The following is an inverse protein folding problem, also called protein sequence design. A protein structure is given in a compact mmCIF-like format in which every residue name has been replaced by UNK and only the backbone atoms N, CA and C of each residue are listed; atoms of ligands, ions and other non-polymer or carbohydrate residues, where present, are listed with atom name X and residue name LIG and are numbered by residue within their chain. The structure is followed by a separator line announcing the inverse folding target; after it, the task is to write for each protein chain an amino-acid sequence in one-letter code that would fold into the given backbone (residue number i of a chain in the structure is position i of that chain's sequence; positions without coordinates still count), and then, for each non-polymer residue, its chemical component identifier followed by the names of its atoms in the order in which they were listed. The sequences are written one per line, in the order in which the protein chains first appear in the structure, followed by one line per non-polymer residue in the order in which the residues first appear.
data_IF_558096808923
#
_entry.id   IF_558096808923
#
_cell.length_a   1.000
_cell.length_b   1.000
_cell.length_c   1.000
_cell.angle_alpha   90.00
_cell.angle_beta   90.00
_cell.angle_gamma   90.00
#
_symmetry.space_group_name_H-M   'P 1'
#
loop_
_entity.id
_entity.type
_entity.pdbx_description
1 polymer ?
#
# COMPACT_ATOMS: atom_id res chain seq x y z
N UNK A 1 -29.76 9.23 18.63
CA UNK A 1 -28.73 8.13 19.05
C UNK A 1 -29.00 7.12 19.35
N UNK A 2 -30.06 7.04 20.45
CA UNK A 2 -30.85 6.15 21.54
C UNK A 2 -31.87 5.14 20.57
N UNK A 3 -32.36 5.85 19.64
CA UNK A 3 -33.50 4.64 19.16
C UNK A 3 -32.81 3.53 18.13
N UNK A 4 -31.35 3.85 17.31
CA UNK A 4 -30.65 2.58 16.79
C UNK A 4 -30.11 1.97 17.30
N UNK A 5 -29.81 1.92 18.61
CA UNK A 5 -29.28 0.79 19.59
C UNK A 5 -30.50 0.05 20.38
N UNK A 6 -30.93 0.67 20.40
CA UNK A 6 -32.64 0.05 21.39
C UNK A 6 -33.27 -0.73 19.95
N UNK A 7 -33.41 -0.48 19.18
CA UNK A 7 -33.54 -1.27 17.71
C UNK A 7 -32.41 -2.54 17.55
N UNK A 8 -31.46 -1.99 17.45
CA UNK A 8 -30.12 -3.04 17.39
C UNK A 8 -30.33 -4.30 18.71
N UNK A 9 -30.38 -3.74 19.96
CA UNK A 9 -30.56 -4.71 20.84
C UNK A 9 -32.18 -5.72 21.18
N UNK A 10 -32.80 -5.07 20.12
CA UNK A 10 -34.23 -5.97 19.92
C UNK A 10 -33.84 -6.95 18.82
N UNK A 11 -33.27 -6.80 17.66
CA UNK A 11 -32.93 -7.54 17.12
C UNK A 11 -32.27 -8.87 17.36
N UNK A 12 -30.87 -7.97 18.19
CA UNK A 12 -30.04 -9.46 18.70
C UNK A 12 -30.75 -10.11 19.50
N UNK A 13 -31.79 -9.33 20.34
CA UNK A 13 -32.40 -10.48 21.46
C UNK A 13 -33.46 -11.40 20.36
N UNK A 14 -33.98 -11.07 19.60
CA UNK A 14 -35.03 -11.93 18.56
C UNK A 14 -34.09 -12.76 17.96
N UNK A 15 -32.82 -12.46 17.49
CA UNK A 15 -31.73 -13.48 16.77
C UNK A 15 -31.70 -14.84 17.58
N UNK A 16 -30.99 -14.24 18.66
CA UNK A 16 -30.71 -15.38 19.77
C UNK A 16 -31.96 -16.47 20.02
N UNK A 17 -32.69 -15.45 20.65
CA UNK A 17 -34.17 -16.29 21.06
C UNK A 17 -34.64 -16.77 19.68
N UNK A 18 -34.73 -16.83 18.89
CA UNK A 18 -34.61 -17.62 17.41
C UNK A 18 -33.89 -19.15 17.67
N UNK A 19 -32.35 -18.79 17.26
CA UNK A 19 -31.81 -20.04 17.77
C UNK A 19 -31.62 -20.88 18.69
N UNK A 20 -32.25 -19.95 20.03
CA UNK A 20 -32.34 -21.14 21.02
C UNK A 20 -33.99 -21.75 20.94
N UNK A 21 -34.95 -21.02 20.30
CA UNK A 21 -36.17 -21.99 19.92
C UNK A 21 -35.85 -23.33 18.82
N UNK A 22 -35.35 -23.26 17.52
CA UNK A 22 -35.10 -23.77 16.96
C UNK A 22 -34.61 -25.52 17.57
N UNK A 23 -33.37 -25.07 18.04
CA UNK A 23 -33.13 -25.82 18.92
C UNK A 23 -33.99 -27.22 19.85
N UNK A 24 -34.90 -26.31 20.60
CA UNK A 24 -35.69 -26.76 21.28
C UNK A 24 -36.82 -27.43 20.59
N UNK A 25 -37.37 -26.76 19.74
CA UNK A 25 -38.59 -27.59 18.80
C UNK A 25 -38.12 -28.73 18.47
N UNK A 26 -36.40 -28.87 18.12
CA UNK A 26 -36.29 -30.45 17.64
C UNK A 26 -36.01 -31.33 18.89
N UNK A 27 -36.27 -30.88 20.02
CA UNK A 27 -36.34 -32.37 21.13
C UNK A 27 -38.25 -32.75 21.69
N UNK A 28 -38.17 -34.06 21.88
CA UNK A 28 -39.41 -34.81 22.23
C UNK A 28 -39.83 -34.14 23.28
N UNK A 29 -41.37 -33.94 23.33
CA UNK A 29 -42.42 -33.20 24.61
C UNK A 29 -42.98 -34.16 25.28
N UNK A 30 -42.45 -34.15 27.29
CA UNK A 30 -43.22 -35.37 27.68
C UNK A 30 -44.64 -35.23 27.57
N UNK A 31 -45.41 -36.06 27.23
CA UNK A 31 -46.56 -36.46 26.98
C UNK A 31 -47.71 -35.07 27.83
N UNK A 32 -47.32 -34.98 29.56
CA UNK A 32 -48.37 -33.49 29.46
C UNK A 32 -47.97 -32.12 29.58
N UNK A 33 -47.58 -32.36 28.34
CA UNK A 33 -46.90 -31.13 27.94
C UNK A 33 -48.03 -29.69 27.84
N UNK A 34 -49.19 -30.56 27.52
CA UNK A 34 -50.59 -29.54 27.07
C UNK A 34 -51.21 -29.38 27.95
N UNK A 35 -50.90 -29.94 29.16
CA UNK A 35 -52.03 -30.25 30.32
C UNK A 35 -51.43 -29.49 31.45
N UNK A 36 -49.93 -28.70 31.31
CA UNK A 36 -49.02 -28.61 32.49
C UNK A 36 -48.57 -27.04 31.82
N UNK A 37 -49.34 -25.79 32.64
CA UNK A 37 -48.61 -24.18 32.31
C UNK A 37 -47.19 -24.07 32.53
N UNK A 38 -46.87 -24.49 33.18
CA UNK A 38 -45.87 -24.60 33.86
C UNK A 38 -44.20 -25.33 32.93
N UNK A 39 -44.92 -25.75 32.47
CA UNK A 39 -44.26 -26.98 30.89
C UNK A 39 -44.45 -25.91 29.81
N UNK A 40 -45.41 -25.91 29.23
CA UNK A 40 -45.12 -25.02 28.13
C UNK A 40 -44.47 -23.68 28.69
N UNK A 41 -44.66 -23.49 29.53
CA UNK A 41 -43.43 -21.89 29.87
C UNK A 41 -41.65 -22.26 29.65
N UNK A 42 -42.27 -23.19 30.10
CA UNK A 42 -40.56 -23.77 30.01
C UNK A 42 -39.72 -24.48 28.78
N UNK A 43 -40.40 -24.73 27.95
CA UNK A 43 -40.53 -25.50 26.58
C UNK A 43 -40.49 -24.88 25.62
N UNK A 44 -41.56 -23.70 25.49
CA UNK A 44 -41.97 -23.04 24.08
C UNK A 44 -41.74 -21.20 24.52
N UNK A 45 -41.20 -21.02 25.21
CA UNK A 45 -40.76 -19.26 25.52
C UNK A 45 -39.38 -19.41 26.03
N UNK A 46 -38.09 -19.57 25.82
CA UNK A 46 -36.87 -19.20 26.28
C UNK A 46 -37.02 -17.29 26.32
N UNK A 47 -36.96 -16.64 27.54
CA UNK A 47 -36.70 -15.45 27.57
C UNK A 47 -38.02 -14.94 27.87
N UNK A 48 -39.21 -14.87 28.00
CA UNK A 48 -40.55 -14.38 28.53
C UNK A 48 -40.45 -14.42 30.12
N UNK A 49 -40.73 -13.33 30.24
CA UNK A 49 -41.47 -12.68 31.95
C UNK A 49 -42.72 -13.17 32.08
N UNK A 50 -42.88 -14.03 32.86
CA UNK A 50 -44.23 -13.76 34.20
C UNK A 50 -43.95 -14.12 35.08
N UNK A 51 -44.44 -13.31 35.86
CA UNK A 51 -43.89 -12.87 37.34
C UNK A 51 -42.24 -12.00 37.72
N UNK A 52 -41.75 -12.44 38.66
CA UNK A 52 -41.02 -11.99 38.74
C UNK A 52 -39.27 -11.61 38.64
N UNK A 53 -39.25 -10.64 37.29
CA UNK A 53 -38.42 -10.57 36.29
C UNK A 53 -36.89 -9.66 36.82
N UNK A 54 -36.65 -9.70 37.85
CA UNK A 54 -35.40 -9.17 38.38
C UNK A 54 -34.70 -10.15 37.75
N UNK A 55 -34.08 -11.38 37.74
CA UNK A 55 -33.27 -12.36 36.94
C UNK A 55 -32.63 -11.63 35.27
N UNK A 56 -34.36 -11.28 34.61
CA UNK A 56 -33.51 -10.67 33.22
C UNK A 56 -33.14 -9.32 33.67
N UNK A 57 -33.97 -8.39 34.37
CA UNK A 57 -33.25 -7.15 34.74
C UNK A 57 -31.88 -7.68 34.86
N UNK A 58 -31.23 -8.56 35.46
CA UNK A 58 -30.03 -8.60 35.99
C UNK A 58 -29.19 -8.86 34.66
N UNK A 59 -29.57 -9.85 34.02
CA UNK A 59 -28.93 -10.42 32.90
C UNK A 59 -28.96 -9.29 31.75
N UNK A 60 -29.89 -8.45 31.54
CA UNK A 60 -29.72 -7.10 30.88
C UNK A 60 -28.91 -6.10 30.57
N UNK A 61 -29.02 -6.13 32.08
CA UNK A 61 -27.98 -5.12 32.93
C UNK A 61 -26.32 -5.40 32.49
N UNK A 62 -26.20 -6.96 32.89
CA UNK A 62 -24.39 -7.20 32.54
C UNK A 62 -24.48 -7.40 30.82
N UNK A 63 -25.65 -7.73 30.29
CA UNK A 63 -25.55 -7.24 29.11
C UNK A 63 -25.40 -6.34 28.18
N UNK A 64 -25.65 -5.36 28.74
CA UNK A 64 -25.47 -3.45 28.15
C UNK A 64 -24.07 -3.59 28.61
N UNK A 65 -23.77 -3.49 30.08
CA UNK A 65 -22.24 -3.13 30.58
C UNK A 65 -21.47 -4.21 29.44
N UNK A 66 -21.64 -5.20 29.61
CA UNK A 66 -20.61 -5.99 28.56
C UNK A 66 -20.65 -5.54 26.55
N UNK A 67 -21.55 -4.91 26.30
CA UNK A 67 -22.00 -4.56 25.37
C UNK A 67 -21.38 -3.19 25.07
N UNK A 68 -20.82 -2.16 26.62
CA UNK A 68 -20.53 -1.06 26.57
C UNK A 68 -18.98 -1.21 27.06
N UNK A 69 -18.72 -2.06 27.69
CA UNK A 69 -17.39 -2.11 27.84
C UNK A 69 -16.98 -2.87 26.15
N UNK A 70 -17.56 -3.73 25.41
CA UNK A 70 -16.70 -3.78 23.95
C UNK A 70 -16.78 -2.74 23.13
N UNK A 71 -18.23 -1.58 23.53
CA UNK A 71 -17.77 -0.34 22.62
C UNK A 71 -16.97 0.10 23.09
N UNK A 72 -16.24 1.06 24.43
CA UNK A 72 -15.46 1.81 24.93
C UNK A 72 -14.61 0.89 24.53
N UNK A 73 -14.06 -0.24 24.30
CA UNK A 73 -12.30 -0.94 24.06
C UNK A 73 -12.75 -1.51 22.49
N UNK A 74 -13.85 -0.62 21.82
CA UNK A 74 -13.59 -1.09 20.45
C UNK A 74 -12.82 -0.94 19.61
N UNK A 75 -11.92 -0.10 20.04
CA UNK A 75 -10.54 0.92 19.24
C UNK A 75 -9.49 -0.08 19.91
N UNK A 76 -9.83 -0.67 20.86
CA UNK A 76 -8.38 -1.62 21.53
C UNK A 76 -8.67 -3.03 21.16
N UNK A 77 -9.60 -3.46 20.67
CA UNK A 77 -10.36 -4.48 19.97
C UNK A 77 -9.83 -5.07 18.55
N UNK A 78 -10.01 -3.61 17.46
CA UNK A 78 -9.14 -3.22 16.60
C UNK A 78 -7.89 -3.32 16.17
N UNK A 79 -7.35 -2.88 17.36
CA UNK A 79 -5.96 -2.71 17.38
C UNK A 79 -5.75 -4.17 17.64
N UNK A 80 -5.88 -5.21 18.31
CA UNK A 80 -5.45 -6.80 18.26
C UNK A 80 -6.16 -7.27 17.26
N UNK A 81 -7.22 -7.27 16.45
CA UNK A 81 -7.65 -7.64 15.32
C UNK A 81 -7.19 -7.62 14.36
N UNK A 82 -7.07 -6.52 13.44
CA UNK A 82 -6.21 -5.63 12.95
C UNK A 82 -4.63 -4.72 12.83
N UNK A 83 -4.04 -5.12 13.52
CA UNK A 83 -3.00 -4.80 13.83
C UNK A 83 -1.92 -3.66 12.95
N UNK A 84 -2.34 -4.54 11.72
CA UNK A 84 -1.06 -3.96 10.58
C UNK A 84 -2.22 -2.43 9.91
N UNK A 85 -3.80 -2.64 9.86
CA UNK A 85 -4.64 -1.23 9.40
C UNK A 85 -4.64 -0.43 10.64
N UNK A 86 -4.43 -0.16 11.97
CA UNK A 86 -4.52 0.12 12.76
C UNK A 86 -3.40 1.12 12.54
N UNK A 87 -1.96 0.39 12.49
CA UNK A 87 -0.46 0.86 12.22
C UNK A 87 -1.13 1.86 10.83
N UNK A 88 -1.14 1.26 9.94
CA UNK A 88 -1.44 2.10 8.55
C UNK A 88 -2.32 3.61 9.10
N UNK A 89 -3.49 3.52 9.78
CA UNK A 89 -3.89 4.72 10.60
C UNK A 89 -3.31 5.79 10.99
N UNK A 90 -2.20 5.40 12.20
CA UNK A 90 -1.22 6.12 12.84
C UNK A 90 -0.37 6.43 11.95
N UNK A 91 0.17 5.87 10.77
CA UNK A 91 1.61 6.65 10.31
C UNK A 91 0.59 7.72 9.16
N UNK A 92 -0.42 7.54 8.75
CA UNK A 92 -1.40 8.48 8.08
C UNK A 92 -1.47 9.48 9.22
N UNK A 93 -2.02 9.72 10.98
CA UNK A 93 -2.02 10.89 11.65
C UNK A 93 -0.94 11.28 11.81
N UNK A 94 -0.07 10.45 11.68
CA UNK A 94 1.42 11.03 11.87
C UNK A 94 2.09 11.90 10.50
N UNK A 95 1.04 12.12 9.68
CA UNK A 95 1.75 12.74 8.44
C UNK A 95 1.93 12.66 7.27
N UNK A 96 1.45 10.63 7.01
CA UNK A 96 1.70 9.75 5.45
C UNK A 96 0.80 10.69 4.72
N UNK A 97 1.12 11.56 3.44
CA UNK A 97 0.08 11.88 2.72
C UNK A 97 0.10 11.05 1.32
N UNK A 98 -0.85 10.70 0.64
CA UNK A 98 -1.05 9.85 -0.33
C UNK A 98 -0.77 10.43 -1.73
N UNK A 99 -1.20 12.00 -1.42
CA UNK A 99 -0.39 12.84 -2.98
C UNK A 99 1.00 13.49 -2.43
N UNK A 100 1.73 13.15 -1.40
CA UNK A 100 3.22 13.59 -1.24
C UNK A 100 3.81 12.23 -0.84
N UNK A 101 3.73 11.02 -0.71
CA UNK A 101 4.50 10.16 -0.18
C UNK A 101 5.84 9.93 0.25
N UNK A 102 5.96 9.74 1.39
CA UNK A 102 7.54 9.69 2.08
C UNK A 102 8.26 8.57 2.18
N UNK A 103 9.03 8.32 1.55
CA UNK A 103 10.45 7.31 1.24
C UNK A 103 11.30 7.68 1.91
N UNK A 104 12.28 6.57 2.05
CA UNK A 104 13.76 6.58 2.48
C UNK A 104 14.67 6.58 1.84
N UNK A 105 15.66 7.76 1.56
CA UNK A 105 16.54 7.13 0.25
C UNK A 105 18.08 7.22 1.31
N UNK A 106 18.93 6.72 0.07
CA UNK A 106 20.47 6.57 1.12
C UNK A 106 20.81 7.96 -0.07
N UNK A 107 21.50 8.64 0.37
CA UNK A 107 22.49 9.54 -0.12
C UNK A 107 23.14 9.03 -0.53
N UNK A 108 23.11 9.94 -2.16
CA UNK A 108 24.14 9.20 -3.23
C UNK A 108 26.21 9.23 -2.72
N UNK A 109 26.15 10.27 -1.98
CA UNK A 109 27.95 10.37 -1.64
C UNK A 109 27.94 9.12 -1.02
N UNK A 110 26.94 8.70 0.05
CA UNK A 110 26.89 7.32 1.22
C UNK A 110 27.23 6.02 0.09
N UNK A 111 26.50 6.38 -0.68
CA UNK A 111 26.32 5.22 -1.93
C UNK A 111 27.63 4.96 -2.34
N UNK A 112 28.13 5.61 -2.82
CA UNK A 112 29.57 6.37 -3.53
C UNK A 112 30.85 5.53 -2.49
N UNK A 113 30.77 5.88 -1.25
CA UNK A 113 31.49 5.72 -0.25
C UNK A 113 31.63 4.62 0.75
N UNK A 114 30.36 3.63 -0.09
CA UNK A 114 29.88 2.69 0.56
C UNK A 114 31.05 1.70 0.76
N UNK A 115 31.39 0.71 1.84
CA UNK A 115 33.17 -0.37 1.29
C UNK A 115 32.40 -1.48 1.34
N UNK A 116 31.39 -1.72 1.40
CA UNK A 116 30.25 -3.43 1.61
C UNK A 116 30.61 -4.02 0.59
N UNK A 117 30.30 -4.86 0.23
CA UNK A 117 30.03 -5.78 -1.18
C UNK A 117 28.64 -5.53 -1.83
N UNK A 118 27.88 -4.92 -0.55
CA UNK A 118 26.38 -4.69 -1.42
C UNK A 118 25.89 -4.14 -0.11
N UNK A 119 24.36 -3.13 -0.48
CA UNK A 119 24.34 -2.39 0.24
C UNK A 119 23.86 -2.78 1.51
N UNK A 120 23.47 -2.55 2.67
CA UNK A 120 22.54 -2.86 4.05
C UNK A 120 21.45 -2.78 3.84
N UNK A 121 20.77 -3.75 4.39
CA UNK A 121 19.06 -3.66 4.48
C UNK A 121 18.58 -2.62 5.37
N UNK A 122 18.15 -1.95 5.22
CA UNK A 122 16.91 -1.13 5.30
C UNK A 122 17.19 -0.50 6.86
N UNK A 123 16.86 -1.41 7.77
CA UNK A 123 16.74 -1.61 9.12
C UNK A 123 18.26 -1.71 9.56
N UNK A 124 19.07 -1.79 9.03
CA UNK A 124 20.84 -1.54 9.35
C UNK A 124 20.60 -0.02 9.24
N UNK A 125 20.98 0.37 7.84
CA UNK A 125 21.19 1.73 7.82
C UNK A 125 20.20 2.90 8.45
N UNK A 126 18.80 2.55 8.48
CA UNK A 126 17.86 3.75 9.41
C UNK A 126 18.87 3.72 11.27
N UNK A 127 18.73 2.48 11.41
CA UNK A 127 19.75 2.39 12.65
C UNK A 127 20.78 3.17 13.04
N UNK A 128 21.90 3.25 11.68
CA UNK A 128 22.71 4.03 11.78
C UNK A 128 22.73 5.01 11.39
N UNK A 129 22.00 5.73 11.09
CA UNK A 129 21.54 7.01 10.96
C UNK A 129 21.83 7.24 9.10
N UNK A 130 21.74 6.57 8.65
CA UNK A 130 21.72 6.82 6.70
C UNK A 130 20.94 6.65 5.73
N UNK A 131 19.75 6.92 6.64
CA UNK A 131 18.81 7.41 5.83
C UNK A 131 18.26 8.62 6.21
N UNK A 132 17.83 9.19 4.82
CA UNK A 132 17.00 10.21 4.51
C UNK A 132 15.72 10.04 4.27
N UNK A 133 14.40 10.38 5.23
CA UNK A 133 12.90 10.21 4.77
C UNK A 133 12.78 11.97 4.17
N UNK A 134 11.92 11.32 2.67
CA UNK A 134 11.82 12.48 1.92
C UNK A 134 10.40 12.34 1.67
N UNK A 135 9.42 13.50 1.16
CA UNK A 135 8.23 13.36 0.93
C UNK A 135 8.83 13.90 -0.58
N UNK A 136 7.49 13.07 -1.71
CA UNK A 136 7.46 12.97 -2.94
C UNK A 136 6.61 13.47 -3.47
N UNK A 137 5.86 15.46 -3.23
CA UNK A 137 4.79 15.78 -4.33
C UNK A 137 4.87 15.32 -5.30
N UNK A 138 3.62 14.21 -5.68
CA UNK A 138 3.34 13.55 -6.87
C UNK A 138 3.00 14.75 -7.49
N UNK A 139 2.24 15.51 -7.42
CA UNK A 139 2.50 16.59 -8.27
C UNK A 139 3.37 17.48 -9.13
N UNK A 140 4.33 17.71 -8.54
CA UNK A 140 5.57 18.11 -9.12
C UNK A 140 6.15 17.25 -9.35
N UNK A 141 6.32 15.67 -8.81
CA UNK A 141 6.94 14.67 -9.72
C UNK A 141 6.37 14.09 -10.93
N UNK A 142 4.66 14.35 -11.42
CA UNK A 142 4.55 14.07 -12.58
C UNK A 142 5.11 15.16 -13.67
N UNK A 143 5.09 16.42 -13.60
CA UNK A 143 5.93 17.36 -13.68
C UNK A 143 7.35 17.01 -14.27
N UNK A 144 7.86 15.80 -13.42
CA UNK A 144 9.36 16.11 -13.66
C UNK A 144 9.83 16.97 -12.87
N UNK A 145 9.25 17.59 -11.87
CA UNK A 145 9.99 19.00 -11.23
C UNK A 145 10.24 18.71 -10.09
N UNK A 146 10.49 19.40 -9.20
CA UNK A 146 11.13 19.20 -7.56
C UNK A 146 11.77 18.12 -7.26
N UNK A 147 12.05 17.39 -5.95
CA UNK A 147 13.20 16.26 -6.10
C UNK A 147 13.33 15.37 -6.44
N UNK A 148 12.26 15.10 -7.44
CA UNK A 148 12.14 13.71 -8.09
C UNK A 148 13.33 13.80 -9.44
N UNK A 149 13.97 14.70 -9.86
CA UNK A 149 15.04 15.38 -10.62
C UNK A 149 16.38 14.65 -10.12
N UNK A 150 16.18 15.08 -8.48
CA UNK A 150 17.86 14.36 -8.08
C UNK A 150 17.78 12.96 -7.30
N UNK A 151 16.48 12.20 -8.04
CA UNK A 151 16.47 10.66 -6.81
C UNK A 151 16.55 9.99 -8.42
N UNK A 152 17.07 8.92 -7.74
CA UNK A 152 17.47 7.79 -8.14
C UNK A 152 16.47 6.71 -8.00
N UNK A 153 15.64 6.10 -8.61
CA UNK A 153 15.51 4.74 -8.18
C UNK A 153 16.14 3.14 -9.11
N UNK A 154 16.77 2.46 -8.43
CA UNK A 154 16.94 0.88 -9.14
C UNK A 154 16.32 0.20 -9.04
N UNK A 155 15.83 -0.56 -10.37
CA UNK A 155 14.95 -1.59 -10.83
C UNK A 155 15.72 -2.61 -11.09
N UNK A 156 15.93 -4.04 -10.05
CA UNK A 156 16.74 -4.55 -9.76
C UNK A 156 15.79 -6.24 -9.55
N UNK A 157 16.70 -7.48 -10.07
CA UNK A 157 16.18 -8.70 -9.53
C UNK A 157 16.97 -9.13 -8.25
N UNK A 158 16.19 -9.50 -7.51
CA UNK A 158 16.69 -10.23 -5.75
C UNK A 158 17.35 -11.14 -6.56
N UNK A 159 19.08 -11.64 -6.15
CA UNK A 159 19.53 -12.61 -6.74
C UNK A 159 19.07 -13.49 -5.77
N UNK A 160 18.73 -13.52 -4.57
CA UNK A 160 18.68 -14.70 -3.64
C UNK A 160 17.35 -13.94 -2.68
N UNK A 161 16.66 -14.75 -2.01
CA UNK A 161 15.49 -14.31 -1.31
C UNK A 161 15.93 -13.55 -0.01
N UNK A 162 17.25 -13.37 0.18
CA UNK A 162 17.55 -12.93 1.85
C UNK A 162 19.12 -11.87 1.19
N UNK A 163 19.53 -11.61 -0.42
CA UNK A 163 20.70 -11.07 -0.50
C UNK A 163 20.43 -10.32 -2.08
N UNK A 164 19.97 -9.73 -2.35
CA UNK A 164 19.74 -8.95 -3.46
C UNK A 164 21.21 -8.87 -4.61
N UNK A 165 22.03 -8.39 -3.93
CA UNK A 165 23.44 -8.36 -4.79
C UNK A 165 24.25 -9.54 -4.03
N UNK A 166 24.14 -10.53 -4.60
CA UNK A 166 25.68 -10.99 -4.00
C UNK A 166 26.70 -11.17 -4.30
N UNK A 167 27.28 -10.40 -5.45
CA UNK A 167 28.66 -10.51 -6.03
C UNK A 167 28.53 -8.85 -5.78
N UNK A 168 28.27 -8.05 -5.59
CA UNK A 168 28.62 -6.89 -5.58
C UNK A 168 28.12 -5.95 -6.73
N UNK A 169 28.18 -6.83 -7.87
CA UNK A 169 27.75 -6.53 -9.36
C UNK A 169 26.72 -4.97 -9.11
N UNK A 170 25.61 -5.14 -9.14
CA UNK A 170 24.90 -4.27 -8.73
C UNK A 170 25.15 -2.93 -8.12
N UNK A 171 26.11 -3.08 -6.84
CA UNK A 171 26.26 -1.65 -6.05
C UNK A 171 27.23 -1.34 -6.73
N UNK A 172 28.21 -2.21 -7.84
CA UNK A 172 29.18 -1.51 -8.69
C UNK A 172 28.55 -0.63 -9.77
N UNK A 173 27.55 -1.31 -10.32
CA UNK A 173 26.86 -0.64 -11.40
C UNK A 173 26.25 0.49 -11.10
N UNK A 174 25.47 0.71 -9.33
CA UNK A 174 25.04 1.89 -9.49
C UNK A 174 26.15 3.10 -9.20
N UNK A 175 26.75 2.91 -8.48
CA UNK A 175 27.97 3.42 -8.61
C UNK A 175 28.86 4.16 -9.28
N UNK A 176 29.34 3.43 -10.29
CA UNK A 176 29.36 4.22 -11.63
C UNK A 176 28.67 4.84 -12.53
N UNK A 177 26.69 4.80 -12.62
CA UNK A 177 25.68 5.89 -12.85
C UNK A 177 25.95 7.14 -11.63
N UNK A 178 26.09 6.63 -10.97
CA UNK A 178 25.77 8.23 -9.79
C UNK A 178 27.24 8.91 -10.35
N UNK A 179 28.56 8.45 -10.49
CA UNK A 179 29.86 8.75 -11.00
C UNK A 179 29.42 9.69 -12.08
N UNK A 180 28.33 9.51 -13.13
CA UNK A 180 28.47 10.05 -14.69
C UNK A 180 26.87 10.67 -14.28
N UNK A 181 26.53 10.84 -13.28
CA UNK A 181 25.32 11.60 -12.57
C UNK A 181 25.59 12.44 -11.50
N UNK A 182 26.68 13.17 -10.73
CA UNK A 182 26.42 14.09 -10.18
C UNK A 182 25.52 15.07 -9.66
N UNK A 183 24.58 15.29 -10.45
CA UNK A 183 23.65 16.00 -10.22
C UNK A 183 22.49 15.18 -9.51
N UNK A 184 22.61 13.86 -9.17
CA UNK A 184 21.86 12.70 -8.12
C UNK A 184 21.97 13.15 -6.78
N UNK A 185 21.02 12.98 -5.53
CA UNK A 185 21.43 13.31 -4.54
C UNK A 185 20.93 12.01 -3.49
N UNK A 186 19.86 11.10 -4.06
CA UNK A 186 19.19 10.71 -3.39
C UNK A 186 19.01 9.30 -4.54
N UNK A 187 19.46 7.85 -3.42
CA UNK A 187 19.12 6.21 -4.19
C UNK A 187 18.05 5.73 -3.71
N UNK A 188 17.46 5.43 -3.76
CA UNK A 188 16.52 4.22 -3.95
C UNK A 188 16.30 3.06 -4.05
N UNK A 189 17.06 1.84 -3.49
CA UNK A 189 17.28 0.81 -3.94
C UNK A 189 16.46 -0.06 -2.44
N UNK A 190 15.04 -1.47 -3.02
CA UNK A 190 14.26 -1.50 -2.17
C UNK A 190 14.53 -1.55 -0.97
N UNK A 191 15.90 -3.07 -1.02
CA UNK A 191 16.42 -3.42 0.24
C UNK A 191 16.99 -3.32 1.40
N UNK A 192 17.19 -1.83 0.53
CA UNK A 192 17.89 -0.94 1.59
C UNK A 192 16.74 0.48 2.08
N UNK A 193 15.87 0.43 1.02
CA UNK A 193 14.98 1.69 1.28
C UNK A 193 13.75 1.33 1.77
N UNK A 194 13.14 0.48 1.80
CA UNK A 194 11.82 -0.01 2.24
C UNK A 194 12.26 -1.45 3.29
N UNK A 195 11.58 -1.40 4.53
CA UNK A 195 11.16 -2.24 5.73
C UNK A 195 10.95 -3.58 5.04
N UNK A 196 12.19 -4.62 5.00
CA UNK A 196 12.45 -6.14 4.32
C UNK A 196 12.81 -7.32 5.99
N UNK A 197 12.37 -8.61 5.58
CA UNK A 197 12.65 -9.48 6.39
C UNK A 197 11.32 -9.90 7.41
N UNK A 198 11.24 -10.93 7.49
CA UNK A 198 9.97 -11.63 8.38
C UNK A 198 9.62 -11.25 9.38
N UNK A 199 11.00 -10.49 10.25
CA UNK A 199 11.02 -10.16 11.27
C UNK A 199 11.10 -8.86 12.01
N UNK A 200 9.99 -8.24 10.45
CA UNK A 200 9.62 -6.52 10.83
C UNK A 200 8.49 -6.66 11.54
N UNK A 201 8.25 -6.04 12.53
CA UNK A 201 7.11 -5.10 13.79
C UNK A 201 6.07 -4.62 12.76
N UNK A 202 4.89 -4.39 13.71
CA UNK A 202 3.59 -4.36 13.01
C UNK A 202 3.65 -2.82 12.19
N UNK A 203 4.55 -2.11 12.65
CA UNK A 203 4.47 -0.79 11.99
C UNK A 203 5.15 -0.99 10.84
N UNK A 204 6.48 -1.20 10.60
CA UNK A 204 7.04 -1.85 9.66
C UNK A 204 6.65 -2.38 8.00
N UNK A 205 5.70 -3.52 8.70
CA UNK A 205 4.92 -3.70 7.46
C UNK A 205 3.42 -2.87 7.43
N UNK A 206 3.01 -2.21 7.95
CA UNK A 206 2.43 -0.96 7.83
C UNK A 206 2.71 0.11 6.81
N UNK A 207 4.46 0.27 7.28
CA UNK A 207 5.27 1.44 6.23
C UNK A 207 5.39 0.90 4.83
N UNK A 208 5.46 -0.51 5.05
CA UNK A 208 6.32 -1.40 3.73
C UNK A 208 4.79 -0.98 2.74
N UNK A 209 3.53 -1.37 3.55
CA UNK A 209 2.70 -1.57 2.75
C UNK A 209 2.34 -0.13 1.92
N UNK A 210 2.40 1.10 2.74
CA UNK A 210 2.10 1.98 2.36
C UNK A 210 2.85 2.50 1.20
N UNK A 211 4.06 2.29 1.28
CA UNK A 211 5.24 2.29 0.24
C UNK A 211 5.15 1.76 -1.30
N UNK A 212 4.79 0.58 -0.84
CA UNK A 212 4.51 -0.43 -2.32
C UNK A 212 3.00 -0.11 -2.72
N UNK A 213 2.35 0.97 -1.99
CA UNK A 213 0.97 1.61 -2.34
C UNK A 213 1.26 2.45 -3.44
N UNK A 214 2.55 3.28 -2.99
CA UNK A 214 2.79 4.36 -4.31
C UNK A 214 3.67 4.38 -5.40
N UNK A 215 4.83 3.28 -5.09
CA UNK A 215 5.97 2.66 -5.35
C UNK A 215 5.62 2.88 -7.33
N UNK A 216 4.72 2.70 -7.46
CA UNK A 216 4.52 2.99 -9.62
C UNK A 216 4.81 3.94 -9.91
N UNK A 217 4.14 5.05 -9.29
CA UNK A 217 4.42 6.67 -9.05
C UNK A 217 5.59 7.20 -9.52
N UNK A 218 6.40 6.34 -8.15
CA UNK A 218 7.90 6.86 -8.61
C UNK A 218 8.87 6.24 -9.81
N UNK A 219 8.31 5.18 -10.38
CA UNK A 219 9.09 4.76 -11.21
C UNK A 219 8.31 5.13 -12.40
N UNK A 220 7.17 6.09 -12.74
CA UNK A 220 6.40 6.78 -13.58
C UNK A 220 7.53 8.04 -14.09
N UNK A 221 8.45 8.57 -12.40
CA UNK A 221 8.46 10.29 -12.31
C UNK A 221 10.34 10.12 -12.13
N UNK A 222 10.58 8.84 -10.96
CA UNK A 222 11.98 9.45 -11.79
C UNK A 222 13.13 9.29 -11.84
N UNK A 223 14.50 8.93 -12.02
CA UNK A 223 15.11 8.79 -12.55
C UNK A 223 15.51 7.41 -12.11
N UNK A 224 15.59 6.22 -13.57
CA UNK A 224 15.42 5.03 -12.74
C UNK A 224 16.92 4.30 -13.86
N UNK A 225 17.28 3.35 -13.03
CA UNK A 225 18.54 2.56 -13.51
C UNK A 225 18.35 1.24 -13.19
N UNK A 226 18.21 0.34 -14.13
CA UNK A 226 17.33 -0.98 -14.91
C UNK A 226 18.96 -1.43 -14.63
N UNK A 227 19.29 -2.61 -13.68
CA UNK A 227 20.35 -3.35 -13.38
C UNK A 227 19.59 -4.51 -13.79
N UNK A 228 19.98 -4.78 -15.33
CA UNK A 228 18.95 -6.26 -16.52
C UNK A 228 20.38 -7.17 -16.20
N UNK A 229 19.72 -8.35 -15.59
CA UNK A 229 20.52 -9.66 -15.82
C UNK A 229 19.52 -10.46 -16.64
N UNK A 230 19.90 -11.66 -16.71
CA UNK A 230 19.75 -12.71 -17.76
C UNK A 230 17.99 -13.07 -17.34
N UNK A 231 17.74 -12.94 -15.92
CA UNK A 231 16.64 -13.11 -15.25
C UNK A 231 15.85 -12.23 -15.52
N UNK A 232 16.08 -10.80 -15.32
CA UNK A 232 15.21 -9.87 -15.30
C UNK A 232 13.95 -9.65 -15.69
N UNK A 233 13.46 -10.36 -17.22
CA UNK A 233 12.08 -10.22 -17.54
C UNK A 233 11.12 -11.24 -17.47
N UNK A 234 11.97 -12.29 -16.57
CA UNK A 234 11.02 -13.35 -15.53
C UNK A 234 9.92 -12.85 -14.45
N UNK A 235 10.50 -11.88 -14.31
CA UNK A 235 9.63 -11.55 -12.41
C UNK A 235 8.76 -10.54 -13.04
N UNK A 236 8.06 -10.21 -12.05
CA UNK A 236 6.73 -9.29 -12.01
C UNK A 236 6.96 -7.97 -11.63
N UNK A 237 7.92 -7.67 -10.86
CA UNK A 237 8.22 -6.28 -9.95
C UNK A 237 9.24 -5.69 -11.45
N UNK A 238 10.12 -6.29 -11.89
CA UNK A 238 10.78 -5.96 -12.62
C UNK A 238 10.42 -5.19 -14.11
N UNK A 239 9.59 -6.44 -14.26
CA UNK A 239 9.17 -5.78 -15.65
C UNK A 239 7.83 -5.07 -15.45
N UNK A 240 7.29 -4.56 -14.28
CA UNK A 240 6.36 -3.25 -13.87
C UNK A 240 7.13 -2.06 -13.80
N UNK A 241 8.57 -2.26 -13.30
CA UNK A 241 9.06 -1.38 -13.20
C UNK A 241 9.77 -0.66 -14.42
N UNK A 242 10.28 -1.77 -15.24
CA UNK A 242 10.81 -0.71 -16.34
C UNK A 242 9.88 -0.72 -17.24
N UNK A 243 8.27 -1.27 -17.26
CA UNK A 243 7.23 -0.54 -17.82
C UNK A 243 7.34 0.84 -17.63
N UNK A 244 6.91 1.43 -16.61
CA UNK A 244 6.52 2.60 -15.91
C UNK A 244 7.73 3.00 -16.12
N UNK A 245 9.22 3.13 -15.85
CA UNK A 245 10.27 3.95 -16.29
C UNK A 245 10.23 4.23 -17.92
N UNK A 246 9.93 3.63 -18.92
CA UNK A 246 9.57 3.76 -20.15
C UNK A 246 8.43 4.48 -20.56
N UNK A 247 7.73 5.01 -20.06
CA UNK A 247 6.23 5.57 -20.00
C UNK A 247 6.86 6.87 -19.52
N UNK A 248 5.89 7.78 -20.11
CA UNK A 248 5.61 9.63 -20.14
C UNK A 248 4.32 9.62 -19.27
N UNK A 249 4.18 10.32 -18.53
CA UNK A 249 2.67 10.71 -17.74
C UNK A 249 2.45 11.36 -18.21
N UNK A 250 1.26 11.98 -18.62
CA UNK A 250 1.00 13.52 -19.48
C UNK A 250 -0.69 13.74 -19.47
N UNK A 251 -1.35 14.74 -19.10
CA UNK A 251 -2.95 15.16 -18.51
C UNK A 251 -3.58 13.72 -19.29
N UNK A 252 -3.80 13.75 -20.69
CA UNK A 252 -4.01 12.64 -21.10
C UNK A 252 -3.75 10.58 -20.66
N UNK A 253 -3.32 11.28 -19.94
CA UNK A 253 -2.66 9.59 -19.30
C UNK A 253 -1.29 8.84 -19.69
N UNK A 254 -1.30 8.22 -19.94
CA UNK A 254 0.38 7.43 -19.96
C UNK A 254 0.27 6.99 -22.01
N UNK A 255 1.46 7.61 -21.94
CA UNK A 255 2.22 7.12 -23.47
C UNK A 255 3.60 6.88 -23.28
N UNK A 256 4.26 5.75 -24.42
CA UNK A 256 5.54 5.24 -24.21
C UNK A 256 6.32 6.70 -24.60
N UNK A 257 7.38 6.73 -24.07
CA UNK A 257 8.26 8.12 -23.16
C UNK A 257 9.50 8.48 -24.79
N UNK A 258 9.52 9.39 -25.32
CA UNK A 258 9.92 9.93 -26.49
C UNK A 258 11.73 9.36 -26.20
N UNK A 259 12.53 9.67 -26.66
CA UNK A 259 14.25 9.51 -26.67
C UNK A 259 14.60 11.00 -26.08
N UNK A 260 13.69 11.75 -26.10
CA UNK A 260 14.15 13.35 -24.87
C UNK A 260 13.37 13.00 -23.96
N UNK A 261 12.90 12.38 -23.46
CA UNK A 261 11.60 12.43 -22.48
C UNK A 261 12.59 11.11 -21.56
N UNK A 262 13.40 10.60 -22.23
CA UNK A 262 14.41 9.03 -21.32
C UNK A 262 14.20 9.54 -19.97
N UNK A 263 13.89 9.04 -18.88
CA UNK A 263 14.35 9.28 -17.79
C UNK A 263 14.78 7.60 -17.18
N UNK A 264 14.82 6.59 -17.77
CA UNK A 264 15.43 5.37 -17.29
C UNK A 264 16.93 5.18 -18.45
N UNK A 265 17.72 4.34 -17.85
CA UNK A 265 19.34 3.86 -18.32
C UNK A 265 19.05 2.11 -17.68
N UNK A 266 19.64 1.32 -18.70
CA UNK A 266 19.66 0.03 -18.66
C UNK A 266 21.27 -0.65 -18.72
N UNK A 267 21.62 -0.88 -17.77
CA UNK A 267 22.95 -1.26 -17.06
C UNK A 267 23.08 -2.78 -17.24
N UNK A 268 23.45 -3.57 -18.01
CA UNK A 268 23.40 -4.65 -18.61
C UNK A 268 24.67 -5.34 -17.53
N UNK A 269 24.22 -6.00 -16.42
CA UNK A 269 24.98 -6.75 -15.81
C UNK A 269 24.95 -7.97 -15.65
N UNK A 270 25.90 -9.17 -15.15
CA UNK A 270 26.38 -10.56 -15.08
C UNK A 270 26.39 -11.28 -16.69
N UNK A 271 25.78 -12.06 -17.22
CA UNK A 271 25.64 -12.20 -18.64
C UNK A 271 24.34 -11.11 -19.58
N UNK A 272 23.95 -10.76 -19.41
CA UNK A 272 23.10 -9.37 -19.88
C UNK A 272 24.28 -9.10 -20.89
N UNK A 273 23.52 -8.67 -21.95
CA UNK A 273 24.21 -7.96 -23.39
C UNK A 273 22.94 -6.97 -23.67
N UNK A 274 23.75 -5.67 -24.74
CA UNK A 274 22.60 -5.05 -25.34
C UNK A 274 21.88 -5.79 -26.41
N UNK A 275 22.46 -6.39 -27.35
CA UNK A 275 21.80 -6.86 -28.23
C UNK A 275 20.82 -7.31 -28.65
N UNK A 276 20.92 -8.61 -26.90
CA UNK A 276 19.40 -9.97 -27.11
C UNK A 276 18.81 -9.21 -26.07
N UNK A 277 19.38 -9.06 -24.25
CA UNK A 277 18.72 -8.94 -23.51
C UNK A 277 17.97 -7.47 -22.95
N UNK A 278 18.74 -6.28 -23.58
CA UNK A 278 18.32 -5.52 -23.26
C UNK A 278 17.17 -4.82 -24.32
N UNK A 279 17.59 -5.44 -26.18
CA UNK A 279 16.62 -4.46 -26.85
C UNK A 279 15.37 -6.27 -26.70
N UNK A 280 15.44 -7.18 -26.05
CA UNK A 280 14.12 -7.80 -26.01
C UNK A 280 13.66 -7.12 -24.46
N UNK A 281 14.19 -6.74 -23.39
CA UNK A 281 13.35 -5.83 -22.87
C UNK A 281 12.60 -4.82 -23.02
N UNK A 282 13.33 -3.84 -24.01
CA UNK A 282 12.45 -2.64 -24.56
C UNK A 282 11.75 -2.94 -25.60
N UNK A 283 11.54 -3.80 -26.44
CA UNK A 283 10.71 -4.64 -27.35
C UNK A 283 9.55 -5.64 -26.82
N UNK A 284 9.59 -6.00 -25.46
CA UNK A 284 8.85 -6.14 -24.52
C UNK A 284 7.45 -5.06 -24.24
N UNK A 285 8.52 -4.26 -23.20
CA UNK A 285 7.39 -3.60 -22.42
C UNK A 285 7.47 -1.82 -22.91
N UNK A 286 8.25 -1.30 -23.61
CA UNK A 286 8.38 0.19 -23.88
C UNK A 286 6.74 0.72 -24.72
N UNK A 287 6.52 -0.47 -25.50
CA UNK A 287 5.41 0.59 -26.04
C UNK A 287 4.04 -0.10 -25.58
N UNK A 288 3.70 -0.61 -24.66
CA UNK A 288 2.48 -1.58 -24.23
C UNK A 288 1.27 0.15 -23.38
N UNK A 289 0.73 -0.35 -23.66
CA UNK A 289 -0.54 -0.04 -23.00
C UNK A 289 -0.93 -0.90 -21.64
N UNK A 290 -1.29 -0.47 -20.67
CA UNK A 290 -1.73 -0.85 -19.53
C UNK A 290 -2.44 -1.79 -19.86
N UNK A 291 -3.43 -2.05 -20.76
CA UNK A 291 -4.28 -3.53 -20.87
C UNK A 291 -3.13 -4.44 -21.47
N UNK A 292 -2.41 -4.34 -22.62
CA UNK A 292 -1.42 -5.33 -23.17
C UNK A 292 -0.30 -5.53 -21.53
N UNK A 293 -0.04 -4.73 -21.02
CA UNK A 293 0.97 -4.93 -20.55
C UNK A 293 0.16 -5.77 -19.24
N UNK A 294 -0.54 -5.72 -18.58
CA UNK A 294 -1.47 -6.43 -18.04
C UNK A 294 -1.42 -7.70 -18.50
N UNK A 295 -2.09 -8.39 -19.78
CA UNK A 295 -2.12 -9.72 -20.39
C UNK A 295 -0.07 -10.15 -20.68
N UNK A 296 1.03 -9.59 -20.39
CA UNK A 296 1.99 -9.81 -20.25
C UNK A 296 2.49 -10.19 -18.67
N UNK A 297 1.71 -9.46 -17.46
CA UNK A 297 2.40 -9.42 -16.35
C UNK A 297 1.37 -10.78 -16.07
N UNK A 298 0.04 -10.94 -16.21
CA UNK A 298 -0.58 -12.66 -16.33
C UNK A 298 -0.14 -13.72 -16.41
N UNK A 299 0.84 -13.52 -17.38
CA UNK A 299 1.44 -15.28 -18.18
C UNK A 299 1.79 -16.34 -17.13
N UNK A 300 2.11 -17.38 -17.16
CA UNK A 300 2.82 -18.10 -16.07
C UNK A 300 4.08 -17.98 -16.17
N UNK A 301 4.68 -17.96 -16.94
CA UNK A 301 6.32 -17.61 -17.05
C UNK A 301 6.83 -16.53 -16.55
N UNK A 302 5.50 -15.23 -15.66
CA UNK A 302 6.16 -14.20 -15.03
C UNK A 302 5.58 -14.58 -13.55
N UNK A 303 7.39 -14.64 -13.07
CA UNK A 303 7.32 -15.12 -11.54
C UNK A 303 7.11 -13.89 -10.69
N UNK A 304 6.50 -14.60 -9.22
CA UNK A 304 6.43 -13.28 -8.21
C UNK A 304 6.91 -14.37 -6.96
N UNK A 305 7.97 -13.67 -6.17
CA UNK A 305 7.91 -14.39 -4.68
C UNK A 305 7.02 -14.42 -3.84
N UNK A 306 5.63 -13.08 -3.93
CA UNK A 306 4.32 -13.66 -3.40
C UNK A 306 3.60 -13.81 -4.34
N UNK A 307 2.70 -14.39 -4.25
CA UNK A 307 0.99 -14.45 -5.19
C UNK A 307 -0.12 -13.59 -5.01
N UNK A 308 0.16 -13.05 -3.81
CA UNK A 308 -0.57 -11.75 -3.25
C UNK A 308 -0.48 -10.37 -4.50
N UNK A 309 1.19 -10.23 -4.47
CA UNK A 309 1.43 -9.38 -5.10
C UNK A 309 1.08 -8.83 -6.38
N UNK A 310 0.75 -10.15 -7.11
CA UNK A 310 0.86 -10.69 -8.62
C UNK A 310 -1.38 -10.01 -8.47
N UNK A 311 -2.14 -10.49 -7.26
CA UNK A 311 -3.16 -10.56 -7.25
C UNK A 311 -3.68 -9.29 -6.74
N UNK A 312 -2.70 -8.25 -5.94
CA UNK A 312 -3.03 -7.22 -5.79
C UNK A 312 -2.81 -5.83 -6.78
N UNK A 313 -2.00 -6.29 -7.81
CA UNK A 313 -0.96 -5.56 -8.52
C UNK A 313 -1.92 -5.21 -9.79
N UNK A 314 -1.74 -6.26 -10.34
CA UNK A 314 -2.60 -6.23 -12.00
C UNK A 314 -4.16 -5.51 -11.77
N UNK A 315 -5.28 -5.52 -10.98
CA UNK A 315 -5.72 -4.32 -10.70
C UNK A 315 -5.61 -2.58 -11.48
N UNK A 316 -4.55 -2.74 -10.56
CA UNK A 316 -4.32 -0.98 -10.32
C UNK A 316 -3.39 -0.86 -11.57
N UNK A 317 -2.34 -1.93 -12.60
CA UNK A 317 -2.26 -1.65 -13.90
C UNK A 317 -3.05 -1.50 -14.76
N UNK A 318 -4.38 -1.61 -14.65
CA UNK A 318 -5.44 -1.42 -15.72
C UNK A 318 -6.07 -0.12 -15.37
N UNK A 319 -6.00 0.50 -14.32
CA UNK A 319 -6.45 1.83 -13.25
C UNK A 319 -5.21 3.14 -13.31
N UNK A 320 -3.87 2.47 -13.62
CA UNK A 320 -2.88 3.36 -13.78
C UNK A 320 -2.95 4.36 -14.85
N UNK A 321 -3.62 4.14 -15.71
CA UNK A 321 -4.16 5.47 -16.97
C UNK A 321 -5.13 6.66 -15.90
N UNK A 322 -5.91 5.62 -15.28
CA UNK A 322 -6.92 6.82 -14.91
C UNK A 322 -6.25 7.75 -13.86
N UNK A 323 -5.32 6.98 -13.00
CA UNK A 323 -4.79 7.49 -11.92
C UNK A 323 -3.78 8.73 -12.12
N UNK A 324 -3.09 8.89 -13.21
CA UNK A 324 -2.39 9.51 -13.39
C UNK A 324 -3.33 11.14 -14.46
N UNK A 325 -4.59 10.54 -15.02
CA UNK A 325 -5.04 11.67 -15.28
C UNK A 325 -5.64 12.51 -14.09
N UNK A 326 -6.05 11.62 -13.61
CA UNK A 326 -6.59 12.14 -11.80
C UNK A 326 -5.74 12.95 -11.05
N UNK A 327 -4.68 12.77 -11.26
CA UNK A 327 -3.18 13.20 -10.50
C UNK A 327 -3.22 14.74 -10.84
N UNK A 328 -3.31 14.62 -12.75
CA UNK A 328 -3.23 16.07 -13.13
C UNK A 328 -4.46 16.70 -13.47
N UNK A 329 -5.23 16.46 -12.87
CA UNK A 329 -6.87 17.02 -12.96
C UNK A 329 -7.55 17.88 -11.61
N UNK A 330 -6.47 17.39 -10.50
CA UNK A 330 -6.56 17.23 -9.28
C UNK A 330 -5.60 18.62 -8.90
N UNK A 331 -4.51 18.70 -9.47
CA UNK A 331 -3.54 19.91 -9.44
C UNK A 331 -4.12 20.74 -10.05
N UNK A 332 -4.30 21.06 -10.95
CA UNK A 332 -5.34 22.11 -12.19
C UNK A 332 -6.47 22.90 -11.22
N UNK A 333 -7.08 22.04 -9.91
CA UNK A 333 -8.02 22.44 -9.18
C UNK A 333 -7.00 23.57 -8.14
N UNK A 334 -6.07 22.89 -7.63
CA UNK A 334 -5.54 23.45 -6.48
C UNK A 334 -5.31 24.61 -6.66
N UNK A 335 -4.42 24.60 -8.40
CA UNK A 335 -3.81 26.21 -8.89
C UNK A 335 -4.76 27.38 -9.03
N UNK A 336 -6.20 26.72 -9.67
CA UNK A 336 -7.36 27.62 -9.75
C UNK A 336 -7.41 27.85 -8.36
N UNK A 337 -8.23 27.19 -7.47
CA UNK A 337 -8.42 27.84 -6.04
C UNK A 337 -7.42 28.68 -5.24
N UNK A 338 -6.21 28.60 -5.36
CA UNK A 338 -4.91 29.20 -5.14
C UNK A 338 -5.30 30.41 -5.54
N UNK A 339 -5.27 30.51 -7.07
CA UNK A 339 -5.30 32.02 -7.70
C UNK A 339 -6.47 32.77 -7.08
N UNK A 340 -7.81 32.35 -7.03
CA UNK A 340 -8.75 32.79 -6.70
C UNK A 340 -8.47 33.03 -5.71
N UNK A 341 -8.08 32.54 -4.27
CA UNK A 341 -8.23 33.25 -2.73
C UNK A 341 -7.02 34.02 -2.81
N UNK A 342 -5.47 33.93 -3.72
CA UNK A 342 -4.87 35.01 -3.91
C UNK A 342 -5.74 36.52 -4.61
N UNK A 343 -5.95 36.31 -5.41
CA UNK A 343 -7.42 37.60 -6.19
C UNK A 343 -8.34 38.10 -5.06
N UNK A 344 -8.97 37.52 -4.26
CA UNK A 344 -9.84 37.60 -3.35
C UNK A 344 -9.03 38.31 -2.24
N UNK A 345 -7.64 37.62 -1.88
CA UNK A 345 -6.93 38.86 -0.94
C UNK A 345 -6.61 40.13 -1.30
N UNK A 346 -6.20 40.15 -2.42
CA UNK A 346 -5.34 41.34 -3.09
C UNK A 346 -6.60 42.73 -3.27
N UNK A 347 -8.08 42.10 -3.43
CA UNK A 347 -8.94 42.93 -3.51
C UNK A 347 -9.73 43.41 -2.36
N UNK A 348 -8.57 43.82 -0.92
CA UNK A 348 -8.99 43.83 0.45
C UNK A 348 -7.74 45.09 0.26
N UNK A 349 -8.50 46.36 -0.06
CA UNK A 349 -7.31 47.75 0.38
C UNK A 349 -7.55 47.82 1.67
N UNK A 350 -6.45 47.80 2.78
CA UNK A 350 -6.85 48.96 3.66
C UNK A 350 -7.84 49.22 4.38
N UNK A 351 -8.86 49.43 4.99
CA UNK A 351 -9.86 49.72 5.58
C UNK A 351 -9.25 50.19 6.97
N UNK A 352 -8.74 51.85 7.01
CA UNK A 352 -8.70 52.30 7.87
C UNK A 352 -8.13 52.19 9.36
#
# INVERSE_FOLDING_TARGET
MGLTLVTLIMMLYSFVRLLIIVQRLSVPRPAAYFDRTDLMNKYELPLTCYGNCIPIFFYSRYVLYFLIVLAINFDFLKKYAFPVEHAINELRSQGWDDDAPSFYFIPAKWVCACGTKSLPRMQTLRKDGHLEKRSVPLASAFHGDGIIKHILFVSHRWEEPGQPDVDGEQLKAIKAYLEAHPDIEWVWFDYSSMPQGDDRTVMEKAEFQLMLAAIADLYLTAHVLILLDGSYASRFWTLTEAWCSMQTATPEGLRPATKAERRYTISCIHNATAETTEKGLVDLVSKKAPKEMHGILEKPDVNVTNAKDKATMLPKILKINEHVIETFEKQVKINEHVIETFDNVAQDPEDH
#
